data_IF_055813417527
#
_entry.id   IF_055813417527
#
_cell.length_a   1.000
_cell.length_b   1.000
_cell.length_c   1.000
_cell.angle_alpha   90.00
_cell.angle_beta   90.00
_cell.angle_gamma   90.00
#
_symmetry.space_group_name_H-M   'P 1'
#
loop_
_entity.id
_entity.type
_entity.pdbx_description
1 polymer ?
#
# COMPACT_ATOMS: atom_id res chain seq x y z
N UNK A 1 -9.26 -45.10 -33.43
CA UNK A 1 -9.40 -43.77 -33.75
C UNK A 1 -8.74 -43.13 -32.37
N UNK A 2 -7.63 -42.40 -32.75
CA UNK A 2 -6.84 -42.05 -31.65
C UNK A 2 -7.80 -40.53 -31.07
N UNK A 3 -8.38 -40.44 -29.95
CA UNK A 3 -8.81 -39.15 -29.00
C UNK A 3 -7.48 -38.38 -28.99
N UNK A 4 -7.42 -37.58 -29.61
CA UNK A 4 -6.65 -36.19 -30.07
C UNK A 4 -6.99 -35.17 -28.60
N UNK A 5 -7.05 -35.42 -27.66
CA UNK A 5 -6.90 -34.44 -26.73
C UNK A 5 -6.41 -33.59 -27.07
N UNK A 6 -7.86 -32.61 -27.22
CA UNK A 6 -7.40 -31.25 -28.06
C UNK A 6 -6.91 -30.50 -26.89
N UNK A 7 -6.11 -30.13 -27.13
CA UNK A 7 -4.76 -29.30 -26.32
C UNK A 7 -5.44 -28.12 -25.69
N UNK A 8 -5.60 -27.65 -24.70
CA UNK A 8 -6.61 -26.32 -24.34
C UNK A 8 -5.63 -25.50 -24.41
N UNK A 9 -4.30 -25.80 -24.66
CA UNK A 9 -3.30 -24.55 -24.34
C UNK A 9 -2.13 -24.70 -25.42
N UNK A 10 -1.81 -23.70 -26.52
CA UNK A 10 -0.42 -24.19 -27.14
C UNK A 10 0.52 -23.92 -26.18
N UNK A 11 0.44 -22.62 -25.49
CA UNK A 11 1.70 -22.50 -24.24
C UNK A 11 1.72 -23.56 -23.06
N UNK A 12 2.90 -24.17 -23.05
CA UNK A 12 3.68 -24.99 -22.67
C UNK A 12 3.44 -24.94 -21.17
N UNK A 13 3.22 -24.00 -20.89
CA UNK A 13 3.07 -23.61 -19.24
C UNK A 13 1.52 -23.19 -18.94
N UNK A 14 0.97 -23.93 -17.67
CA UNK A 14 -0.12 -23.79 -17.16
C UNK A 14 -0.44 -23.07 -15.66
N UNK A 15 0.24 -22.11 -15.57
CA UNK A 15 0.68 -21.27 -14.28
C UNK A 15 -0.07 -19.64 -14.13
N UNK A 16 -1.06 -19.68 -15.09
CA UNK A 16 -1.34 -18.35 -15.83
C UNK A 16 -3.10 -17.90 -15.91
N UNK A 17 -3.68 -17.17 -15.75
CA UNK A 17 -4.92 -17.11 -15.37
C UNK A 17 -5.18 -16.64 -16.76
N UNK A 18 -4.21 -15.96 -17.71
CA UNK A 18 -4.06 -15.50 -19.17
C UNK A 18 -3.66 -16.25 -19.97
N UNK A 19 -4.87 -16.24 -21.11
CA UNK A 19 -4.74 -17.26 -22.16
C UNK A 19 -4.00 -16.81 -23.42
N UNK A 20 -3.54 -18.00 -24.43
CA UNK A 20 -2.83 -17.97 -25.14
C UNK A 20 -2.61 -16.75 -25.89
N UNK A 21 -4.26 -16.27 -26.67
CA UNK A 21 -4.90 -14.61 -27.00
C UNK A 21 -3.95 -13.85 -26.37
N UNK A 22 -4.48 -13.73 -24.74
CA UNK A 22 -3.96 -12.21 -24.07
C UNK A 22 -2.31 -11.81 -24.12
N UNK A 23 -1.20 -13.23 -24.14
CA UNK A 23 -0.43 -13.57 -24.09
C UNK A 23 0.29 -12.69 -25.34
N UNK A 24 0.22 -13.45 -26.35
CA UNK A 24 0.30 -13.11 -27.78
C UNK A 24 0.05 -11.51 -27.81
N UNK A 25 -0.98 -11.08 -27.77
CA UNK A 25 -1.62 -9.78 -27.81
C UNK A 25 -0.27 -9.00 -27.03
N UNK A 26 -0.34 -9.04 -25.73
CA UNK A 26 0.82 -8.49 -24.75
C UNK A 26 2.15 -8.21 -25.22
N UNK A 27 2.66 -9.24 -26.09
CA UNK A 27 3.81 -9.08 -26.78
C UNK A 27 4.08 -8.87 -28.13
N UNK A 28 2.86 -8.76 -28.75
CA UNK A 28 3.04 -8.95 -30.55
C UNK A 28 1.62 -7.65 -30.95
N UNK A 29 0.91 -7.70 -30.03
CA UNK A 29 0.07 -6.69 -30.57
C UNK A 29 -1.30 -7.46 -31.35
N UNK A 30 -2.76 -6.82 -31.40
CA UNK A 30 -3.88 -7.44 -31.75
C UNK A 30 -3.54 -7.83 -33.10
N UNK A 31 -2.98 -7.25 -33.73
CA UNK A 31 -2.98 -7.31 -35.40
C UNK A 31 -1.98 -8.53 -35.89
N UNK A 32 -0.69 -9.21 -34.95
CA UNK A 32 -0.35 -10.12 -35.10
C UNK A 32 -1.03 -11.54 -34.50
N UNK A 33 -2.16 -11.46 -33.33
CA UNK A 33 -2.78 -12.40 -32.81
C UNK A 33 -3.92 -12.54 -34.13
N UNK A 34 -4.18 -11.43 -34.95
CA UNK A 34 -5.00 -12.12 -36.03
C UNK A 34 -4.36 -12.84 -37.24
N UNK A 35 -2.81 -12.38 -37.05
CA UNK A 35 -1.83 -13.04 -38.19
C UNK A 35 -1.49 -14.41 -37.80
N UNK A 36 -1.58 -14.92 -36.24
CA UNK A 36 -1.50 -16.25 -35.90
C UNK A 36 -3.02 -17.12 -36.32
N UNK A 37 -4.40 -16.25 -36.63
CA UNK A 37 -5.40 -17.31 -36.51
C UNK A 37 -5.45 -17.24 -38.35
N UNK A 38 -5.39 -16.38 -39.24
CA UNK A 38 -4.79 -16.97 -40.38
C UNK A 38 -4.20 -17.77 -40.83
N UNK A 39 -2.78 -17.71 -40.50
CA UNK A 39 -2.24 -18.85 -40.33
C UNK A 39 -2.19 -20.20 -40.24
N UNK A 40 -3.43 -20.39 -38.92
CA UNK A 40 -3.67 -21.75 -38.16
C UNK A 40 -5.01 -22.20 -39.04
N UNK A 41 -5.43 -21.19 -40.06
CA UNK A 41 -6.40 -21.90 -41.04
C UNK A 41 -5.78 -22.59 -42.43
N UNK A 42 -4.69 -22.65 -42.35
CA UNK A 42 -3.45 -23.04 -43.17
C UNK A 42 -3.08 -24.51 -42.53
N UNK A 43 -3.10 -25.47 -43.66
CA UNK A 43 -2.49 -26.64 -43.21
C UNK A 43 -1.49 -27.34 -42.77
N UNK A 44 -0.48 -26.23 -42.83
CA UNK A 44 1.00 -26.62 -42.59
C UNK A 44 1.73 -25.97 -41.47
N UNK A 45 1.19 -25.26 -40.49
CA UNK A 45 1.81 -24.56 -39.33
C UNK A 45 2.37 -24.86 -38.23
N UNK A 46 1.86 -26.65 -37.62
CA UNK A 46 1.88 -26.79 -36.52
C UNK A 46 3.16 -26.84 -35.97
N UNK A 47 4.11 -26.96 -36.35
CA UNK A 47 5.60 -26.86 -35.95
C UNK A 47 6.01 -25.41 -35.36
N UNK A 48 6.30 -24.82 -36.04
CA UNK A 48 6.31 -23.20 -36.41
C UNK A 48 5.46 -22.30 -35.13
N UNK A 49 4.21 -22.76 -35.36
CA UNK A 49 3.11 -22.29 -34.43
C UNK A 49 3.69 -22.59 -32.73
N UNK A 50 3.85 -24.09 -32.43
CA UNK A 50 4.50 -24.51 -31.17
C UNK A 50 5.67 -24.01 -30.84
N UNK A 51 6.70 -23.40 -31.80
CA UNK A 51 8.33 -23.08 -31.36
C UNK A 51 7.31 -21.15 -30.99
N UNK A 52 6.54 -20.22 -31.77
CA UNK A 52 6.09 -19.11 -31.24
C UNK A 52 5.42 -19.17 -29.84
N UNK A 53 4.13 -20.40 -29.62
CA UNK A 53 3.92 -20.27 -28.52
C UNK A 53 4.88 -20.64 -26.82
N UNK A 54 6.08 -21.81 -27.69
CA UNK A 54 7.15 -21.70 -26.38
C UNK A 54 7.69 -20.66 -26.13
N UNK A 55 8.37 -19.41 -27.34
CA UNK A 55 9.02 -18.36 -27.05
C UNK A 55 8.08 -17.03 -25.84
N UNK A 56 6.88 -17.53 -26.62
CA UNK A 56 6.36 -16.35 -25.77
C UNK A 56 6.09 -16.49 -24.44
N UNK A 57 5.59 -18.32 -24.27
CA UNK A 57 5.63 -18.74 -22.93
C UNK A 57 6.69 -18.37 -21.89
N UNK A 58 8.05 -18.36 -22.30
CA UNK A 58 9.22 -18.34 -21.90
C UNK A 58 9.58 -17.03 -21.64
N UNK A 59 9.15 -16.00 -22.48
CA UNK A 59 9.19 -14.33 -21.84
C UNK A 59 7.93 -14.38 -21.07
N UNK A 60 7.05 -14.73 -21.01
CA UNK A 60 5.55 -14.48 -19.94
C UNK A 60 6.26 -14.98 -18.72
N UNK A 61 6.77 -16.07 -18.67
CA UNK A 61 7.05 -16.97 -17.59
C UNK A 61 8.03 -16.27 -16.56
N UNK A 62 9.06 -15.63 -17.57
CA UNK A 62 9.79 -14.95 -16.68
C UNK A 62 9.75 -13.44 -16.79
N UNK A 63 8.94 -12.84 -17.20
CA UNK A 63 8.36 -11.37 -16.63
C UNK A 63 7.53 -11.60 -15.87
N UNK A 64 6.54 -12.28 -15.63
CA UNK A 64 5.89 -12.68 -14.07
C UNK A 64 6.15 -13.43 -13.20
N UNK A 65 7.34 -14.01 -13.07
CA UNK A 65 8.18 -14.44 -11.94
C UNK A 65 9.91 -13.60 -11.93
N UNK A 66 9.57 -12.67 -10.31
CA UNK A 66 10.63 -12.30 -10.03
C UNK A 66 12.06 -13.32 -9.37
N UNK A 67 11.94 -14.63 -9.22
CA UNK A 67 12.88 -15.63 -9.19
C UNK A 67 13.67 -15.90 -10.18
N UNK A 68 12.69 -16.21 -11.32
CA UNK A 68 13.24 -16.48 -12.83
C UNK A 68 14.40 -15.10 -13.20
N UNK A 69 14.00 -13.85 -13.13
CA UNK A 69 14.60 -12.61 -13.02
C UNK A 69 15.55 -12.28 -12.54
N UNK A 70 15.96 -12.77 -10.92
CA UNK A 70 16.41 -12.69 -10.31
C UNK A 70 18.13 -13.82 -10.83
N UNK A 71 17.89 -14.99 -11.17
CA UNK A 71 18.37 -15.86 -11.42
C UNK A 71 19.89 -15.54 -12.94
N UNK A 72 18.47 -15.12 -13.78
CA UNK A 72 18.88 -14.28 -15.04
C UNK A 72 20.27 -13.02 -14.78
N UNK A 73 19.43 -12.37 -13.90
CA UNK A 73 19.98 -11.05 -13.45
C UNK A 73 21.54 -11.95 -13.16
N UNK A 74 21.90 -12.23 -12.05
CA UNK A 74 22.85 -12.80 -11.13
C UNK A 74 23.79 -14.13 -12.22
N UNK A 75 22.98 -14.26 -13.43
CA UNK A 75 23.66 -15.43 -14.16
C UNK A 75 23.70 -15.22 -15.33
N UNK A 76 24.81 -14.46 -16.07
CA UNK A 76 25.21 -13.71 -17.40
C UNK A 76 25.20 -15.06 -18.45
N UNK A 77 25.71 -16.59 -18.08
CA UNK A 77 25.59 -17.08 -18.57
C UNK A 77 24.14 -18.16 -19.03
N UNK A 78 23.58 -18.01 -18.06
CA UNK A 78 21.87 -18.99 -18.18
C UNK A 78 21.23 -18.13 -19.34
N UNK A 79 21.62 -16.04 -18.75
CA UNK A 79 21.37 -15.23 -19.80
C UNK A 79 21.22 -15.17 -21.02
N UNK A 80 22.43 -15.34 -21.58
CA UNK A 80 23.16 -15.82 -22.80
C UNK A 80 22.38 -16.74 -23.06
N UNK A 81 22.38 -18.10 -22.29
CA UNK A 81 21.92 -19.61 -22.97
C UNK A 81 20.08 -19.35 -23.54
N UNK A 82 19.58 -18.45 -22.26
CA UNK A 82 18.01 -18.12 -22.72
C UNK A 82 18.16 -17.41 -24.50
N UNK A 83 18.68 -16.36 -23.89
CA UNK A 83 18.47 -15.45 -25.35
C UNK A 83 19.06 -16.13 -26.59
N UNK A 84 20.20 -17.14 -26.65
CA UNK A 84 20.40 -18.02 -27.63
C UNK A 84 19.20 -18.91 -28.40
N UNK A 85 18.73 -19.54 -27.22
CA UNK A 85 17.87 -20.36 -26.88
C UNK A 85 16.14 -20.31 -28.03
N UNK A 86 16.39 -18.51 -27.66
CA UNK A 86 15.10 -17.86 -27.65
C UNK A 86 15.11 -17.52 -29.64
N UNK A 87 16.54 -17.11 -30.12
CA UNK A 87 16.95 -16.86 -30.91
C UNK A 87 16.71 -17.91 -32.15
N UNK A 88 17.30 -18.90 -31.50
CA UNK A 88 17.67 -20.47 -32.34
C UNK A 88 16.19 -20.82 -32.78
N UNK A 89 15.24 -20.94 -32.06
CA UNK A 89 13.91 -21.20 -32.02
C UNK A 89 13.74 -20.41 -33.43
N UNK A 90 13.92 -18.70 -33.27
CA UNK A 90 12.84 -18.15 -34.54
C UNK A 90 14.03 -17.91 -35.77
N UNK A 91 15.05 -18.27 -35.90
CA UNK A 91 15.57 -18.84 -36.75
C UNK A 91 15.59 -20.10 -37.48
N UNK A 92 15.14 -21.18 -36.52
CA UNK A 92 14.17 -22.15 -37.25
C UNK A 92 12.88 -21.79 -37.67
N UNK A 93 12.07 -21.43 -37.43
CA UNK A 93 10.77 -20.73 -37.97
C UNK A 93 11.03 -19.57 -39.09
N UNK A 94 11.99 -19.20 -39.43
CA UNK A 94 12.39 -18.44 -40.30
C UNK A 94 12.36 -19.12 -41.81
N UNK A 95 14.00 -20.33 -41.54
CA UNK A 95 13.55 -21.33 -42.59
C UNK A 95 12.71 -22.07 -43.16
N UNK A 96 11.42 -22.42 -41.77
CA UNK A 96 10.45 -23.39 -42.52
C UNK A 96 9.28 -21.87 -42.85
N UNK A 97 9.29 -20.71 -43.23
CA UNK A 97 8.53 -19.75 -43.52
C UNK A 97 8.42 -19.99 -44.88
N UNK A 98 9.40 -20.79 -45.48
CA UNK A 98 9.56 -20.88 -47.56
C UNK A 98 8.99 -19.55 -47.93
N UNK A 99 9.15 -18.63 -47.17
CA UNK A 99 8.70 -16.97 -47.65
C UNK A 99 7.80 -16.53 -47.98
N UNK A 100 7.06 -17.27 -46.97
CA UNK A 100 5.33 -16.89 -46.62
C UNK A 100 5.34 -15.40 -46.09
N UNK A 101 5.05 -14.56 -46.49
CA UNK A 101 5.13 -12.74 -45.98
C UNK A 101 4.53 -12.92 -44.54
N UNK A 102 3.13 -13.28 -44.53
CA UNK A 102 1.97 -13.30 -43.15
C UNK A 102 3.00 -13.94 -42.25
N UNK A 103 3.98 -14.96 -42.40
CA UNK A 103 5.11 -15.84 -41.00
C UNK A 103 6.07 -14.77 -41.13
N UNK A 104 7.06 -14.09 -41.85
CA UNK A 104 7.74 -13.43 -41.46
C UNK A 104 7.58 -12.16 -40.94
N UNK A 105 6.40 -11.79 -41.17
CA UNK A 105 5.92 -10.22 -40.48
C UNK A 105 5.93 -10.99 -39.00
N UNK A 106 5.20 -12.04 -38.59
CA UNK A 106 4.76 -12.47 -37.35
C UNK A 106 6.27 -12.64 -36.80
N UNK A 107 7.27 -13.11 -37.09
CA UNK A 107 8.57 -14.31 -37.07
C UNK A 107 9.46 -12.49 -36.76
N UNK A 108 9.39 -11.15 -37.69
CA UNK A 108 9.87 -9.94 -37.06
C UNK A 108 8.89 -9.40 -35.87
N UNK A 109 7.77 -9.61 -35.44
CA UNK A 109 7.53 -9.68 -34.40
C UNK A 109 7.88 -9.71 -33.28
N UNK A 110 7.83 -11.44 -33.30
CA UNK A 110 8.68 -11.90 -32.42
C UNK A 110 10.31 -11.49 -31.96
N UNK A 111 11.04 -11.45 -33.22
CA UNK A 111 12.48 -10.53 -32.63
C UNK A 111 12.33 -9.76 -31.87
N UNK A 112 11.35 -8.68 -32.47
CA UNK A 112 11.29 -7.15 -31.57
C UNK A 112 11.18 -7.61 -30.27
N UNK A 113 10.32 -8.63 -29.77
CA UNK A 113 9.79 -8.79 -28.87
C UNK A 113 11.32 -9.38 -27.69
N UNK A 114 11.55 -10.41 -28.49
CA UNK A 114 12.95 -10.86 -27.53
C UNK A 114 13.99 -9.58 -27.20
N UNK A 115 14.42 -8.69 -28.47
CA UNK A 115 15.28 -7.48 -28.39
C UNK A 115 14.80 -6.54 -27.38
N UNK A 116 13.18 -6.53 -26.98
CA UNK A 116 12.87 -5.65 -25.76
C UNK A 116 13.39 -6.18 -24.95
N UNK A 117 12.95 -7.19 -24.38
CA UNK A 117 13.22 -8.41 -23.42
C UNK A 117 14.67 -8.17 -22.90
N UNK A 118 15.61 -8.86 -23.82
CA UNK A 118 16.82 -8.44 -23.89
C UNK A 118 17.64 -7.27 -23.27
N UNK A 119 16.86 -6.43 -23.95
CA UNK A 119 17.32 -4.52 -23.48
C UNK A 119 16.72 -4.91 -22.08
N UNK A 120 15.69 -4.92 -21.58
CA UNK A 120 15.09 -4.59 -20.53
C UNK A 120 15.36 -5.19 -19.14
N UNK A 121 16.41 -6.71 -19.50
CA UNK A 121 17.42 -7.01 -18.43
C UNK A 121 18.60 -6.16 -18.67
N UNK A 122 19.04 -5.70 -19.52
CA UNK A 122 19.83 -4.93 -19.55
C UNK A 122 20.31 -3.42 -18.32
N UNK A 123 18.46 -3.03 -18.95
CA UNK A 123 18.44 -1.86 -18.04
C UNK A 123 17.91 -2.10 -16.54
N UNK A 124 17.42 -3.32 -16.16
CA UNK A 124 17.31 -4.14 -14.92
C UNK A 124 18.68 -3.73 -14.42
N UNK A 125 19.76 -4.74 -14.98
CA UNK A 125 21.19 -4.68 -14.07
C UNK A 125 21.63 -3.03 -14.14
N UNK A 126 21.45 -2.50 -14.60
CA UNK A 126 22.05 -1.02 -14.60
C UNK A 126 21.32 -0.12 -13.94
N UNK A 127 20.05 -0.24 -13.78
CA UNK A 127 19.54 0.57 -12.32
C UNK A 127 19.56 0.00 -11.18
N UNK A 128 19.45 -1.50 -10.71
CA UNK A 128 19.86 -2.21 -10.08
C UNK A 128 20.90 -1.78 -9.44
N UNK A 129 22.36 -1.67 -10.44
CA UNK A 129 23.41 -0.88 -9.82
C UNK A 129 23.59 0.24 -9.20
N UNK A 130 22.46 1.37 -9.94
CA UNK A 130 22.98 2.91 -10.07
C UNK A 130 22.43 2.87 -8.64
N UNK A 131 21.00 1.78 -8.50
CA UNK A 131 19.91 1.90 -6.92
C UNK A 131 20.90 1.62 -5.78
N UNK A 132 21.48 0.26 -5.79
CA UNK A 132 22.12 -0.23 -4.65
C UNK A 132 23.54 0.68 -4.84
N UNK A 133 24.04 1.41 -5.68
CA UNK A 133 25.31 2.28 -5.14
C UNK A 133 24.57 3.74 -4.67
N UNK A 134 23.44 4.01 -4.53
CA UNK A 134 23.19 5.48 -4.31
C UNK A 134 22.41 5.17 -2.49
N UNK A 135 21.87 4.17 -2.80
CA UNK A 135 20.84 4.22 -1.33
C UNK A 135 22.09 3.23 -0.58
N UNK A 136 22.83 2.47 -0.83
CA UNK A 136 23.83 2.18 0.15
C UNK A 136 25.08 3.15 0.65
N UNK A 137 24.60 4.23 0.50
CA UNK A 137 25.36 5.61 0.63
C UNK A 137 24.69 6.26 1.75
N UNK A 138 23.30 6.16 2.14
CA UNK A 138 22.00 6.48 3.40
C UNK A 138 21.71 5.03 3.89
N UNK A 139 21.91 4.29 3.77
CA UNK A 139 20.82 2.83 4.69
C UNK A 139 21.95 2.00 4.22
N UNK A 140 21.77 0.93 5.03
CA UNK A 140 22.62 -0.75 5.00
C UNK A 140 22.13 -1.01 4.02
N UNK A 141 23.29 -1.92 3.00
CA UNK A 141 22.75 -2.70 1.93
C UNK A 141 21.69 -3.55 2.00
N UNK A 142 21.70 -4.23 3.07
CA UNK A 142 20.40 -5.22 3.18
C UNK A 142 19.51 -5.05 3.71
N UNK A 143 19.06 -3.60 3.79
CA UNK A 143 17.98 -2.41 4.16
C UNK A 143 17.39 -2.31 2.29
N UNK A 144 17.94 -2.81 1.18
CA UNK A 144 17.68 -2.52 -0.23
C UNK A 144 17.40 -3.69 -1.22
N UNK A 145 16.45 -4.38 -1.03
CA UNK A 145 16.27 -5.33 -1.97
C UNK A 145 15.13 -5.36 -3.10
N UNK A 146 16.45 -6.41 -3.53
CA UNK A 146 15.38 -6.81 -4.88
C UNK A 146 15.36 -7.89 -4.77
N UNK A 147 15.71 -8.94 -4.15
CA UNK A 147 15.21 -10.64 -4.13
C UNK A 147 13.47 -10.68 -4.33
N UNK A 148 13.53 -11.93 -5.05
CA UNK A 148 11.77 -12.16 -5.26
C UNK A 148 11.17 -12.59 -4.14
N UNK A 149 11.72 -12.44 -2.96
CA UNK A 149 10.40 -12.88 -1.72
C UNK A 149 10.30 -11.57 -1.31
N UNK A 150 11.19 -10.35 -0.97
CA UNK A 150 10.44 -9.05 -0.55
C UNK A 150 9.85 -8.46 -2.05
N UNK A 151 10.06 -8.59 -2.66
CA UNK A 151 9.24 -8.06 -4.19
C UNK A 151 7.80 -8.74 -4.24
N UNK A 152 7.56 -10.19 -3.91
CA UNK A 152 6.33 -10.76 -3.45
C UNK A 152 5.40 -10.21 -2.18
N UNK A 153 6.24 -10.62 -1.37
CA UNK A 153 5.75 -10.16 0.06
C UNK A 153 4.91 -8.87 -0.31
N UNK A 154 5.30 -8.14 -0.76
CA UNK A 154 5.21 -6.48 -1.33
C UNK A 154 4.06 -6.17 -2.33
N UNK A 155 3.85 -7.02 -3.17
CA UNK A 155 3.04 -6.74 -4.25
C UNK A 155 1.58 -6.50 -3.96
N UNK A 156 0.79 -6.50 -3.24
CA UNK A 156 -0.32 -6.57 -2.37
C UNK A 156 -0.63 -6.15 -0.99
N UNK A 157 -1.57 -5.27 -0.68
CA UNK A 157 -2.51 -5.23 0.56
C UNK A 157 -3.74 -6.22 1.05
N UNK A 158 -4.32 -5.62 1.64
CA UNK A 158 -5.68 -6.55 1.97
C UNK A 158 -6.99 -6.68 0.93
N UNK A 159 -6.69 -5.72 -0.46
CA UNK A 159 -7.32 -6.10 -0.94
C UNK A 159 -7.18 -6.97 -2.23
N UNK A 160 -6.16 -7.54 -1.76
CA UNK A 160 -5.57 -8.98 -2.69
C UNK A 160 -5.31 -8.72 -4.26
N UNK A 161 -5.14 -7.41 -4.19
CA UNK A 161 -4.91 -7.14 -5.65
C UNK A 161 -3.48 -7.33 -6.07
N UNK A 162 -2.55 -7.77 -7.29
CA UNK A 162 -1.57 -8.23 -7.82
C UNK A 162 -1.67 -7.56 -9.49
N UNK A 163 -0.99 -6.37 -9.31
CA UNK A 163 -0.95 -5.56 -10.16
C UNK A 163 0.39 -5.37 -10.51
N UNK A 164 1.28 -5.01 -10.33
CA UNK A 164 3.08 -5.41 -10.41
C UNK A 164 3.50 -5.28 -9.45
N UNK A 165 5.27 -5.66 -9.84
CA UNK A 165 5.93 -6.27 -8.65
C UNK A 165 6.81 -4.89 -8.04
N UNK A 166 7.04 -4.55 -7.03
CA UNK A 166 7.91 -2.93 -7.08
C UNK A 166 9.50 -3.74 -7.58
N UNK A 167 10.05 -2.75 -7.87
CA UNK A 167 11.50 -2.26 -8.08
C UNK A 167 12.51 -3.14 -7.33
N UNK A 168 12.10 -2.41 -6.09
CA UNK A 168 13.24 -2.58 -5.17
C UNK A 168 12.25 -2.42 -3.97
N UNK A 169 12.50 -3.05 -2.67
CA UNK A 169 11.89 -2.77 -1.08
C UNK A 169 13.02 -2.51 -0.57
N UNK A 170 13.13 -1.25 0.71
CA UNK A 170 13.64 -0.43 0.99
C UNK A 170 13.25 -0.28 2.43
N UNK A 171 13.88 -0.78 3.54
CA UNK A 171 13.46 -1.61 4.96
C UNK A 171 14.48 -0.48 6.19
N UNK A 172 14.26 1.04 6.01
CA UNK A 172 14.99 1.61 7.14
C UNK A 172 14.87 1.03 8.37
N UNK A 173 16.78 0.97 8.90
CA UNK A 173 16.79 0.59 10.45
C UNK A 173 16.34 1.90 11.41
N UNK A 174 16.55 3.42 10.74
CA UNK A 174 15.91 4.30 11.60
C UNK A 174 15.12 5.24 11.08
N UNK A 175 14.66 6.15 11.90
CA UNK A 175 14.18 7.53 11.33
C UNK A 175 14.73 8.21 10.56
N UNK A 176 15.91 8.80 11.48
CA UNK A 176 16.98 9.48 10.95
C UNK A 176 17.79 9.32 8.77
N UNK A 177 17.08 7.55 8.82
CA UNK A 177 17.70 7.59 7.02
C UNK A 177 16.43 7.85 6.40
N UNK A 178 15.07 7.99 6.35
CA UNK A 178 14.38 8.20 5.70
C UNK A 178 13.96 9.31 4.88
N UNK A 179 14.37 10.58 5.21
CA UNK A 179 14.79 11.72 4.21
C UNK A 179 15.51 11.53 3.26
N UNK A 180 16.72 11.11 3.65
CA UNK A 180 17.79 10.58 2.21
C UNK A 180 17.65 9.58 1.81
N UNK A 181 16.73 8.51 1.89
CA UNK A 181 16.29 7.45 1.00
C UNK A 181 15.08 7.91 0.33
N UNK A 182 14.31 9.05 0.65
CA UNK A 182 13.26 9.28 -0.29
C UNK A 182 14.35 10.31 -0.90
N UNK A 183 14.92 11.51 -0.93
CA UNK A 183 15.68 11.83 -1.95
C UNK A 183 16.43 11.12 -3.01
N UNK A 184 17.27 9.80 -2.54
CA UNK A 184 17.19 8.76 -3.46
C UNK A 184 16.41 8.36 -4.54
N UNK A 185 15.46 7.83 -3.97
CA UNK A 185 14.49 7.72 -4.63
C UNK A 185 13.89 8.45 -5.73
N UNK A 186 13.31 10.00 -5.29
CA UNK A 186 12.98 10.39 -6.19
C UNK A 186 14.41 10.95 -7.39
N UNK A 187 15.97 11.04 -7.15
CA UNK A 187 16.44 11.19 -7.63
C UNK A 187 16.74 9.92 -8.62
N UNK A 188 16.60 8.98 -8.43
CA UNK A 188 16.95 8.02 -9.41
C UNK A 188 15.42 7.78 -10.19
N UNK A 189 14.20 8.78 -9.66
CA UNK A 189 13.53 8.17 -10.45
C UNK A 189 12.06 7.25 -10.55
N UNK A 190 12.18 6.86 -9.41
CA UNK A 190 11.49 6.04 -8.76
C UNK A 190 10.11 6.16 -7.94
N UNK A 191 9.08 5.52 -8.34
CA UNK A 191 7.72 6.09 -7.79
C UNK A 191 7.36 5.29 -6.21
N UNK A 192 7.63 6.17 -5.15
CA UNK A 192 7.66 5.80 -3.99
C UNK A 192 6.18 5.62 -3.17
N UNK A 193 6.00 4.23 -2.73
CA UNK A 193 5.46 3.57 -2.07
C UNK A 193 5.68 3.57 -0.83
N UNK A 194 4.94 4.45 0.36
CA UNK A 194 4.89 4.14 1.99
C UNK A 194 4.09 2.99 2.27
N UNK A 195 4.97 2.03 3.30
CA UNK A 195 3.84 0.91 3.00
C UNK A 195 4.39 0.04 4.90
N UNK A 196 3.38 -0.04 5.45
CA UNK A 196 3.12 -0.57 6.64
C UNK A 196 2.64 -2.01 6.91
N UNK A 197 2.20 -2.40 7.66
CA UNK A 197 1.87 -3.86 7.64
C UNK A 197 0.49 -4.36 7.06
N UNK A 198 0.24 -3.31 5.74
CA UNK A 198 0.29 -4.05 4.37
C UNK A 198 -1.45 -3.81 4.59
N UNK A 199 -1.98 -3.93 5.38
CA UNK A 199 -3.68 -3.80 6.43
C UNK A 199 -4.90 -3.19 5.37
N UNK A 200 -4.41 -2.04 4.28
CA UNK A 200 -5.00 -1.62 3.67
C UNK A 200 -5.88 -2.07 2.72
N UNK A 201 -7.28 -1.74 2.60
CA UNK A 201 -8.55 -2.02 1.79
C UNK A 201 -8.76 -1.31 0.42
N UNK A 202 -7.79 -0.27 -0.15
CA UNK A 202 -8.15 0.70 -0.76
C UNK A 202 -6.60 0.44 -2.08
N UNK A 203 -6.00 -0.61 -2.09
CA UNK A 203 -5.09 -0.93 -2.55
C UNK A 203 -3.97 0.62 -2.71
N UNK A 204 -3.67 1.22 -1.58
CA UNK A 204 -3.00 2.53 -1.46
C UNK A 204 -1.36 1.92 -1.15
N UNK A 205 -1.01 0.88 -0.61
CA UNK A 205 0.00 0.28 -0.92
C UNK A 205 0.69 -0.90 -1.54
N UNK A 206 -0.28 -0.99 -3.28
CA UNK A 206 0.52 -1.74 -4.32
C UNK A 206 1.03 -0.51 -5.05
N UNK A 207 2.08 -0.86 -5.14
CA UNK A 207 3.06 -0.63 -6.87
C UNK A 207 2.04 -1.11 -7.98
N UNK A 208 1.35 -0.05 -8.93
CA UNK A 208 1.17 -0.18 -10.08
C UNK A 208 2.41 0.48 -11.23
N UNK A 209 3.33 0.69 -10.80
CA UNK A 209 4.30 0.70 -12.26
C UNK A 209 5.11 -0.19 -11.46
N UNK A 210 6.41 -0.63 -12.38
CA UNK A 210 7.65 -1.75 -12.24
C UNK A 210 9.06 -1.01 -11.97
N UNK A 211 8.83 0.76 -12.28
CA UNK A 211 9.69 1.30 -11.48
C UNK A 211 9.66 1.99 -9.98
N UNK A 212 8.59 0.97 -9.07
CA UNK A 212 7.90 1.48 -7.71
C UNK A 212 8.90 1.48 -6.61
N UNK A 213 9.54 1.89 -6.06
CA UNK A 213 10.06 1.45 -4.45
C UNK A 213 8.91 1.12 -3.60
N UNK A 214 9.28 0.32 -2.85
CA UNK A 214 8.04 0.33 -1.88
C UNK A 214 9.49 0.28 -0.39
N UNK A 215 8.86 1.22 0.27
CA UNK A 215 9.77 1.47 1.50
C UNK A 215 8.92 1.23 2.49
N UNK A 216 9.51 0.24 3.11
CA UNK A 216 8.47 -0.98 4.60
C UNK A 216 9.26 -0.42 6.00
N UNK A 217 8.73 0.23 6.81
CA UNK A 217 8.57 1.12 7.49
C UNK A 217 8.16 0.03 8.91
N UNK A 218 7.92 -1.03 8.86
CA UNK A 218 7.96 -1.85 10.10
C UNK A 218 9.01 -2.15 10.85
N UNK A 219 10.15 -1.96 10.52
CA UNK A 219 11.77 -1.85 11.25
C UNK A 219 11.51 -0.53 11.89
N UNK A 220 11.03 0.52 11.66
CA UNK A 220 10.71 2.25 12.66
C UNK A 220 10.16 1.54 14.20
N UNK A 221 10.14 0.92 14.62
CA UNK A 221 9.12 0.33 16.24
C UNK A 221 9.16 1.12 17.09
N UNK A 222 10.37 2.07 17.44
CA UNK A 222 10.58 2.63 18.74
C UNK A 222 8.80 3.41 19.06
N UNK A 223 9.00 3.00 20.10
CA UNK A 223 7.93 2.89 20.98
C UNK A 223 8.05 3.48 22.78
N UNK A 224 7.86 4.56 23.13
CA UNK A 224 8.63 5.32 24.41
C UNK A 224 7.30 4.49 25.11
N UNK A 225 7.78 4.95 26.30
CA UNK A 225 7.13 5.11 27.71
C UNK A 225 6.01 6.32 27.25
N UNK A 226 4.67 5.91 28.74
CA UNK A 226 3.72 6.50 28.74
C UNK A 226 4.23 7.79 29.50
N UNK A 227 3.62 9.05 28.86
CA UNK A 227 4.17 9.99 29.51
C UNK A 227 3.37 10.97 29.68
N UNK A 228 3.04 11.81 31.42
CA UNK A 228 2.13 12.96 31.12
C UNK A 228 2.93 14.15 31.40
N UNK A 229 2.51 15.16 30.05
CA UNK A 229 2.97 16.15 29.88
C UNK A 229 1.82 17.37 29.53
N UNK A 230 2.55 19.14 30.04
CA UNK A 230 1.93 19.85 29.43
C UNK A 230 1.72 20.24 27.89
N UNK A 231 0.42 20.13 27.47
CA UNK A 231 0.37 20.12 26.06
C UNK A 231 0.10 22.05 25.73
N UNK A 232 0.33 22.52 24.73
CA UNK A 232 -0.06 23.80 24.46
C UNK A 232 -1.01 23.87 24.48
N UNK A 233 -1.88 25.26 25.11
CA UNK A 233 -3.13 25.76 25.55
C UNK A 233 -4.23 24.23 26.15
N UNK A 234 -3.89 23.56 26.55
CA UNK A 234 -4.06 22.51 27.63
C UNK A 234 -3.80 22.26 28.88
N UNK A 235 -5.16 22.84 29.66
CA UNK A 235 -4.91 22.82 31.16
C UNK A 235 -4.30 21.32 31.63
N UNK A 236 -3.33 21.60 32.25
CA UNK A 236 -2.75 19.74 32.87
C UNK A 236 -2.20 19.08 32.23
N UNK A 237 -1.73 18.52 33.04
CA UNK A 237 -0.76 16.82 32.08
C UNK A 237 -1.70 16.02 31.62
N UNK A 238 -1.36 15.67 30.11
CA UNK A 238 -1.81 14.81 29.55
C UNK A 238 -1.14 13.87 29.56
N UNK A 239 -1.85 12.72 29.75
CA UNK A 239 -0.92 11.30 29.03
C UNK A 239 -0.64 10.95 27.79
N UNK A 240 0.01 11.08 27.29
CA UNK A 240 0.84 10.33 26.25
C UNK A 240 1.73 9.60 25.20
N UNK A 241 2.29 9.03 24.37
CA UNK A 241 3.04 8.14 23.78
C UNK A 241 3.08 8.73 22.35
N UNK A 242 5.00 8.37 22.14
CA UNK A 242 5.35 8.67 21.21
C UNK A 242 5.52 7.23 20.56
N UNK A 243 5.17 6.84 19.16
CA UNK A 243 5.23 5.61 18.42
C UNK A 243 5.70 6.22 17.27
N UNK A 244 6.95 4.90 16.60
CA UNK A 244 7.58 5.16 15.04
C UNK A 244 6.46 4.39 14.31
N UNK A 245 6.21 4.68 13.05
CA UNK A 245 5.70 4.46 11.92
C UNK A 245 5.56 2.80 11.88
N UNK A 246 6.46 1.74 12.08
CA UNK A 246 6.20 0.43 12.29
C UNK A 246 5.77 -0.01 13.45
N UNK A 247 5.53 1.02 14.31
CA UNK A 247 4.66 0.15 15.83
C UNK A 247 3.49 -0.06 15.80
N UNK A 248 3.22 -1.59 15.50
CA UNK A 248 1.88 -2.55 15.40
C UNK A 248 0.90 -1.52 16.47
N UNK A 249 -0.16 -1.32 16.15
CA UNK A 249 -1.41 -0.48 16.38
C UNK A 249 -1.32 -1.03 18.19
N UNK A 250 -1.53 -2.40 17.79
CA UNK A 250 -2.07 -3.57 19.33
C UNK A 250 -1.09 -3.36 20.15
N UNK A 251 0.73 -2.95 19.70
CA UNK A 251 1.42 -2.40 21.14
C UNK A 251 1.28 -1.46 21.66
N UNK A 252 0.49 -0.52 21.21
CA UNK A 252 0.52 0.89 21.84
C UNK A 252 -0.77 0.64 22.66
N UNK A 253 -1.70 -0.19 22.11
CA UNK A 253 -2.80 -0.17 22.97
C UNK A 253 -3.27 -0.96 24.39
N UNK A 254 -1.94 -2.20 24.02
CA UNK A 254 -1.65 -3.10 25.16
C UNK A 254 -0.80 -1.75 26.54
N UNK A 255 0.40 -1.19 25.69
CA UNK A 255 1.00 -0.09 27.01
C UNK A 255 0.03 0.51 27.54
N UNK A 256 -1.20 1.39 26.60
CA UNK A 256 -1.88 2.21 27.26
C UNK A 256 -2.61 1.03 28.80
N UNK A 257 -3.03 0.00 28.05
CA UNK A 257 -3.63 -0.66 29.07
C UNK A 257 -2.80 -1.39 29.88
N UNK A 258 -2.02 -0.98 30.17
CA UNK A 258 -1.10 -1.26 31.55
C UNK A 258 -0.70 -0.52 32.36
N UNK A 259 -1.28 0.76 31.94
CA UNK A 259 -1.30 1.90 32.68
C UNK A 259 -2.54 2.42 33.16
N UNK A 260 -3.62 1.58 33.02
CA UNK A 260 -4.89 1.67 33.22
C UNK A 260 -5.87 3.22 32.04
N UNK A 261 -5.52 2.90 30.99
CA UNK A 261 -5.25 4.36 30.07
C UNK A 261 -5.90 3.36 28.95
N UNK A 262 -6.29 4.38 27.69
CA UNK A 262 -6.80 3.60 26.59
C UNK A 262 -6.14 4.35 25.33
N UNK A 263 -5.93 3.59 24.41
CA UNK A 263 -5.47 4.47 23.25
C UNK A 263 -6.91 4.23 22.17
N UNK A 264 -7.18 5.53 21.41
CA UNK A 264 -8.50 5.18 21.02
C UNK A 264 -8.17 4.98 19.34
N UNK A 265 -7.38 5.11 19.01
CA UNK A 265 -6.91 4.45 17.75
C UNK A 265 -7.09 2.92 17.58
N UNK A 266 -8.27 2.48 17.31
CA UNK A 266 -8.46 1.07 17.26
C UNK A 266 -9.13 0.58 15.80
N UNK A 267 -8.33 0.82 15.08
CA UNK A 267 -8.90 -0.15 13.78
C UNK A 267 -9.18 -1.90 14.30
N UNK A 268 -9.87 -2.43 13.29
CA UNK A 268 -10.23 -3.66 13.12
C UNK A 268 -9.05 -4.47 13.13
N UNK A 269 -7.92 -3.72 12.47
CA UNK A 269 -6.71 -4.25 11.52
C UNK A 269 -5.52 -4.01 12.62
N UNK A 270 -6.13 -3.69 14.33
CA UNK A 270 -4.90 -3.42 14.87
C UNK A 270 -4.02 -4.07 15.14
N UNK A 271 -4.12 -5.44 15.36
CA UNK A 271 -3.12 -6.49 15.53
C UNK A 271 -1.90 -6.94 14.27
N UNK A 272 -2.30 -6.05 13.21
CA UNK A 272 -1.38 -5.76 12.31
C UNK A 272 -0.92 -4.26 11.44
N UNK A 273 -2.00 -3.28 11.56
CA UNK A 273 -2.34 -2.24 11.36
C UNK A 273 -0.99 -1.58 12.14
N UNK A 274 -0.29 -0.88 11.74
CA UNK A 274 1.09 0.40 12.04
C UNK A 274 0.48 1.70 11.82
N UNK A 275 1.14 2.48 13.02
CA UNK A 275 1.15 3.84 13.73
C UNK A 275 1.02 4.54 12.27
N UNK A 276 1.87 3.97 11.07
CA UNK A 276 2.72 5.50 10.07
C UNK A 276 1.16 5.07 9.33
N UNK A 277 0.36 3.92 8.90
CA UNK A 277 -0.44 3.93 8.51
C UNK A 277 -1.56 4.46 8.79
N UNK A 278 -1.95 4.17 10.36
CA UNK A 278 -3.10 4.78 10.78
C UNK A 278 -3.25 6.10 10.56
N UNK A 279 -1.81 6.90 10.70
CA UNK A 279 -1.73 8.57 10.30
C UNK A 279 -2.18 9.05 8.88
N UNK A 280 -1.73 8.38 8.17
CA UNK A 280 -1.44 7.87 6.44
C UNK A 280 -2.98 8.53 5.70
N UNK A 281 -3.79 7.26 6.90
CA UNK A 281 -5.08 6.83 6.26
C UNK A 281 -6.32 7.18 7.39
N UNK A 282 -5.69 8.36 8.17
CA UNK A 282 -6.44 8.51 9.33
C UNK A 282 -7.49 7.71 9.82
N UNK A 283 -6.92 6.67 10.20
CA UNK A 283 -7.77 5.05 10.72
C UNK A 283 -8.79 5.55 11.66
N UNK A 284 -10.06 5.19 11.82
CA UNK A 284 -10.98 5.16 12.58
C UNK A 284 -10.68 3.66 13.78
N UNK A 285 -12.16 3.46 14.16
CA UNK A 285 -12.14 2.44 14.83
C UNK A 285 -13.65 2.16 15.88
N UNK A 286 -13.67 1.98 16.87
CA UNK A 286 -15.06 1.18 17.03
C UNK A 286 -14.89 2.59 18.69
N UNK A 287 -13.83 3.20 18.89
CA UNK A 287 -13.66 4.01 19.91
C UNK A 287 -13.57 5.64 19.27
N UNK A 288 -13.88 5.61 17.99
CA UNK A 288 -13.86 6.94 17.24
C UNK A 288 -15.38 7.53 17.75
N UNK A 289 -16.30 6.92 18.05
CA UNK A 289 -17.88 7.75 18.49
C UNK A 289 -17.27 8.58 19.94
N UNK A 290 -16.05 7.93 20.68
CA UNK A 290 -15.86 8.76 21.31
C UNK A 290 -15.07 10.06 21.60
N UNK A 291 -13.52 9.89 21.02
CA UNK A 291 -12.59 10.65 20.47
C UNK A 291 -12.04 10.85 18.94
N UNK A 292 -12.87 10.21 18.34
CA UNK A 292 -12.94 10.47 16.91
C UNK A 292 -11.77 9.52 16.91
N UNK A 293 -11.39 9.79 15.18
CA UNK A 293 -9.89 9.04 14.36
C UNK A 293 -8.57 9.76 14.89
N UNK A 294 -7.89 8.62 13.86
CA UNK A 294 -6.53 9.13 14.09
C UNK A 294 -5.73 10.59 14.38
N UNK A 295 -6.91 11.40 13.48
CA UNK A 295 -6.71 13.12 13.32
C UNK A 295 -6.58 13.49 15.07
N UNK A 296 -7.87 13.14 15.59
CA UNK A 296 -8.22 14.22 16.82
C UNK A 296 -7.54 13.13 18.03
N UNK A 297 -6.81 12.07 17.87
CA UNK A 297 -6.23 11.94 19.10
C UNK A 297 -4.71 12.49 18.58
N UNK A 298 -3.82 13.02 17.67
CA UNK A 298 -2.61 13.41 17.50
C UNK A 298 -2.13 14.70 18.17
N UNK A 299 -0.88 14.35 19.15
CA UNK A 299 -0.78 15.45 19.86
C UNK A 299 0.66 16.21 18.63
N UNK A 300 1.38 15.50 18.07
CA UNK A 300 2.04 15.74 16.83
C UNK A 300 2.44 14.43 16.10
N UNK A 301 2.51 14.59 14.54
CA UNK A 301 3.65 13.45 14.18
C UNK A 301 4.75 14.21 12.94
N UNK A 302 5.77 13.43 12.67
CA UNK A 302 6.71 13.53 11.58
C UNK A 302 6.66 13.19 10.52
N UNK A 303 7.11 13.69 9.46
CA UNK A 303 7.00 12.76 8.11
C UNK A 303 7.91 13.14 7.21
N UNK A 304 8.22 12.89 6.36
CA UNK A 304 9.19 13.08 5.22
C UNK A 304 8.82 13.72 3.90
N UNK A 305 8.80 14.70 3.41
CA UNK A 305 8.38 15.49 2.49
C UNK A 305 8.48 14.98 0.89
N UNK A 306 8.16 14.87 -0.34
CA UNK A 306 8.61 14.31 -1.79
C UNK A 306 10.00 14.91 -1.64
N UNK A 307 9.90 16.27 -1.30
CA UNK A 307 11.31 17.14 -1.69
C UNK A 307 12.52 16.87 -0.43
N UNK A 308 12.01 16.05 0.09
CA UNK A 308 13.37 15.09 1.44
C UNK A 308 13.03 15.78 2.45
N UNK A 309 12.77 16.43 2.63
CA UNK A 309 12.68 17.48 4.27
C UNK A 309 11.62 17.10 4.93
N UNK A 310 12.25 17.52 6.23
CA UNK A 310 11.14 16.87 7.56
C UNK A 310 10.40 17.92 7.51
N UNK A 311 9.17 17.51 8.08
CA UNK A 311 7.71 18.09 8.57
C UNK A 311 7.50 17.77 9.63
N UNK A 312 7.43 18.59 10.70
CA UNK A 312 6.58 18.41 12.00
C UNK A 312 5.57 19.04 12.29
N UNK A 313 4.51 18.19 12.42
CA UNK A 313 3.09 18.97 11.93
C UNK A 313 2.33 18.53 14.16
N UNK A 314 2.56 19.80 14.69
CA UNK A 314 2.26 19.89 16.04
C UNK A 314 0.65 20.29 16.35
N UNK A 315 -0.07 20.03 16.97
CA UNK A 315 -1.63 20.56 17.52
C UNK A 315 -1.57 21.30 18.88
N UNK A 316 -2.24 22.24 18.36
CA UNK A 316 -2.20 23.70 19.17
C UNK A 316 -3.62 23.36 19.85
N UNK A 317 -3.37 23.86 21.36
CA UNK A 317 -5.11 23.81 22.23
C UNK A 317 -6.01 22.88 21.61
N UNK A 318 -5.09 21.50 21.83
CA UNK A 318 -6.17 20.16 21.61
C UNK A 318 -6.89 19.83 22.59
N UNK A 319 -8.33 19.94 22.34
CA UNK A 319 -9.25 19.83 23.00
C UNK A 319 -9.56 18.09 23.55
N UNK A 320 -8.59 17.47 23.66
CA UNK A 320 -8.33 16.11 23.88
C UNK A 320 -10.03 15.16 23.35
N UNK A 321 -10.22 15.73 22.56
CA UNK A 321 -11.66 15.27 22.21
C UNK A 321 -11.83 15.08 20.30
N UNK A 322 -13.14 15.22 19.90
CA UNK A 322 -13.54 14.99 18.62
C UNK A 322 -12.82 16.40 18.04
N UNK A 323 -12.36 16.67 16.97
CA UNK A 323 -12.02 18.17 16.22
C UNK A 323 -12.62 19.35 15.47
N UNK A 324 -14.31 18.55 15.15
CA UNK A 324 -14.97 18.80 15.10
C UNK A 324 -15.83 19.88 16.03
N UNK A 325 -15.72 19.21 16.94
CA UNK A 325 -16.37 19.90 18.35
C UNK A 325 -15.71 21.47 18.53
N UNK A 326 -14.20 21.53 18.09
CA UNK A 326 -13.39 22.71 18.42
C UNK A 326 -14.40 23.79 17.66
N UNK A 327 -14.32 25.07 17.90
CA UNK A 327 -14.90 26.00 16.38
C UNK A 327 -13.45 26.08 16.12
N UNK A 328 -12.28 26.68 16.27
CA UNK A 328 -11.19 26.75 15.82
C UNK A 328 -9.96 26.05 16.01
N UNK A 329 -9.57 25.03 15.07
CA UNK A 329 -8.24 24.32 15.04
C UNK A 329 -7.41 25.22 15.01
N UNK A 330 -6.12 24.48 15.55
CA UNK A 330 -4.68 25.29 14.76
C UNK A 330 -3.85 24.16 14.86
N UNK A 331 -2.74 24.10 14.52
CA UNK A 331 -1.28 23.17 13.70
C UNK A 331 -0.55 24.05 13.85
N UNK A 332 0.94 24.08 14.16
CA UNK A 332 1.95 24.60 14.02
C UNK A 332 3.21 23.44 13.34
N UNK A 333 3.00 24.02 12.13
CA UNK A 333 4.35 23.30 10.73
C UNK A 333 5.70 23.81 10.90
N UNK A 334 6.38 22.80 11.61
CA UNK A 334 8.23 23.21 11.46
C UNK A 334 8.63 22.19 10.45
N UNK A 335 9.55 22.83 9.52
CA UNK A 335 10.26 21.96 8.69
C UNK A 335 11.60 22.07 8.63
N UNK A 336 12.19 21.05 8.42
CA UNK A 336 13.41 21.22 8.08
C UNK A 336 14.16 20.12 7.20
N UNK A 337 15.63 21.09 6.74
CA UNK A 337 16.36 20.34 5.85
C UNK A 337 16.18 18.62 6.47
N UNK A 338 17.05 17.78 5.69
CA UNK A 338 17.51 16.71 5.69
C UNK A 338 18.40 16.25 6.74
N UNK A 339 19.39 17.18 6.74
CA UNK A 339 20.28 17.05 7.75
C UNK A 339 19.97 17.90 9.47
N UNK A 340 18.72 18.27 9.14
CA UNK A 340 17.73 18.45 10.35
C UNK A 340 18.17 20.50 10.41
N UNK A 341 18.71 20.94 10.15
CA UNK A 341 18.37 22.18 10.07
C UNK A 341 17.24 23.36 9.54
N UNK A 342 16.67 23.90 10.08
CA UNK A 342 15.30 25.05 10.29
C UNK A 342 15.46 25.38 8.59
N UNK A 343 14.35 25.22 7.84
CA UNK A 343 13.83 25.53 6.91
C UNK A 343 12.89 26.82 6.93
N UNK A 344 13.52 28.17 7.45
CA UNK A 344 12.28 28.94 7.84
C UNK A 344 11.97 28.69 9.21
N UNK A 345 10.98 29.46 9.25
CA UNK A 345 9.88 29.88 10.78
C UNK A 345 9.04 28.95 10.49
N UNK A 346 8.65 28.58 11.63
CA UNK A 346 7.25 27.61 12.36
C UNK A 346 6.33 28.34 11.50
N UNK A 347 5.27 27.65 10.64
CA UNK A 347 4.03 28.28 9.77
C UNK A 347 2.67 27.70 11.15
N UNK A 348 2.15 28.91 10.93
CA UNK A 348 0.39 27.99 12.12
C UNK A 348 -0.46 28.08 10.66
N UNK A 349 -0.75 27.22 10.53
CA UNK A 349 -2.36 26.48 9.85
C UNK A 349 -3.71 26.39 10.81
N UNK A 350 -4.45 27.21 10.15
CA UNK A 350 -5.79 27.10 11.49
C UNK A 350 -6.74 27.58 10.56
N UNK A 351 -7.97 26.38 11.02
CA UNK A 351 -9.29 26.39 9.92
C UNK A 351 -10.70 25.76 11.06
N UNK A 352 -11.62 26.52 10.50
CA UNK A 352 -12.72 25.99 11.59
C UNK A 352 -12.88 24.25 11.74
N UNK A 353 -12.98 23.90 13.25
CA UNK A 353 -12.88 22.30 12.79
C UNK A 353 -14.46 21.78 12.22
N UNK A 354 -15.21 22.33 12.30
CA UNK A 354 -16.55 22.23 11.64
C UNK A 354 -15.83 21.46 9.93
N UNK A 355 -14.89 22.21 9.45
CA UNK A 355 -14.19 22.04 8.04
C UNK A 355 -13.44 20.50 7.67
N UNK A 356 -13.27 19.73 8.93
CA UNK A 356 -12.75 18.92 8.55
C UNK A 356 -13.47 17.17 8.48
N UNK A 357 -14.15 17.83 8.58
CA UNK A 357 -15.34 16.58 8.85
C UNK A 357 -16.97 16.76 8.05
N UNK A 358 -17.56 16.82 6.78
CA UNK A 358 -19.08 16.57 7.04
C UNK A 358 -20.13 16.37 8.25
N UNK A 359 -20.49 17.60 8.53
CA UNK A 359 -21.92 17.08 9.58
C UNK A 359 -22.25 16.51 9.73
N UNK A 360 -22.51 15.46 10.79
CA UNK A 360 -22.98 14.00 10.94
C UNK A 360 -22.45 12.73 10.42
N UNK A 361 -21.26 12.58 9.76
CA UNK A 361 -20.43 11.63 9.76
C UNK A 361 -19.62 11.65 10.77
N UNK A 362 -18.83 10.04 11.40
CA UNK A 362 -17.74 10.32 12.40
C UNK A 362 -16.75 10.30 11.53
N UNK A 363 -16.60 9.73 10.41
CA UNK A 363 -15.60 9.57 9.87
C UNK A 363 -15.64 10.50 8.32
N UNK A 364 -15.26 11.41 7.73
CA UNK A 364 -15.24 11.87 6.33
C UNK A 364 -14.25 11.73 5.91
N UNK A 365 -14.06 10.31 4.79
CA UNK A 365 -12.47 10.17 3.51
C UNK A 365 -12.97 10.87 2.73
N UNK A 366 -13.87 11.87 2.49
CA UNK A 366 -13.78 12.24 0.91
C UNK A 366 -13.24 13.80 1.04
N UNK A 367 -13.12 14.22 1.94
CA UNK A 367 -12.22 15.35 2.10
C UNK A 367 -10.59 14.73 2.15
N UNK A 368 -9.87 14.89 1.06
CA UNK A 368 -8.51 14.54 1.05
C UNK A 368 -7.44 15.53 1.21
N UNK A 369 -8.25 17.13 1.44
CA UNK A 369 -7.39 18.19 1.54
C UNK A 369 -7.28 18.74 2.91
N UNK A 370 -7.99 18.07 3.45
CA UNK A 370 -8.33 18.61 5.30
C UNK A 370 -7.81 19.84 5.16
N UNK A 371 -7.88 20.90 4.52
CA UNK A 371 -8.02 22.41 4.55
C UNK A 371 -6.23 22.93 4.46
N UNK A 372 -5.58 21.61 3.68
CA UNK A 372 -4.45 22.16 3.50
C UNK A 372 -3.66 21.03 4.53
N UNK A 373 -4.02 20.27 5.84
CA UNK A 373 -3.10 19.66 6.78
C UNK A 373 -2.31 18.63 5.53
N UNK A 374 -1.31 18.38 6.39
CA UNK A 374 -0.27 17.52 5.57
C UNK A 374 -0.32 15.54 5.88
N UNK A 375 0.39 14.80 5.95
CA UNK A 375 -0.11 13.85 6.00
C UNK A 375 -0.90 13.07 6.29
N UNK A 376 -2.00 13.21 6.88
CA UNK A 376 -2.85 12.59 7.36
C UNK A 376 -4.51 12.52 6.20
N UNK A 377 -4.82 11.52 6.14
CA UNK A 377 -5.91 11.18 5.14
C UNK A 377 -5.30 11.22 3.73
N UNK A 378 -4.05 11.71 3.26
CA UNK A 378 -2.96 11.38 1.77
C UNK A 378 -2.69 10.45 1.18
N UNK A 379 -2.79 9.36 2.62
CA UNK A 379 -2.00 7.53 2.15
C UNK A 379 -0.89 7.72 1.34
N UNK A 380 0.14 8.56 2.01
CA UNK A 380 0.98 8.70 1.14
C UNK A 380 1.56 9.42 0.18
N UNK A 381 0.67 9.95 -0.59
CA UNK A 381 0.33 10.73 -1.68
C UNK A 381 1.36 12.33 -1.66
N UNK A 382 1.50 12.48 -0.15
CA UNK A 382 1.91 14.28 0.36
C UNK A 382 3.61 14.36 1.13
N UNK A 383 3.70 13.06 1.22
CA UNK A 383 4.97 12.15 1.99
C UNK A 383 4.97 11.45 3.12
N UNK A 384 6.14 10.51 3.51
CA UNK A 384 6.08 9.29 4.62
C UNK A 384 6.05 9.62 5.80
N UNK A 385 4.82 9.02 6.75
CA UNK A 385 4.78 9.16 8.15
C UNK A 385 6.11 8.74 8.68
N UNK A 386 7.14 9.03 9.44
CA UNK A 386 7.85 8.31 10.78
C UNK A 386 7.38 8.29 11.87
N UNK A 387 7.14 8.88 12.43
CA UNK A 387 6.70 9.24 14.20
C UNK A 387 5.34 9.46 14.44
N UNK A 388 4.39 9.56 15.49
CA UNK A 388 3.40 9.80 15.99
C UNK A 388 3.67 10.25 17.53
N UNK A 389 2.97 11.27 17.72
CA UNK A 389 2.64 11.25 19.38
C UNK A 389 1.46 11.64 19.44
N UNK A 390 0.72 10.66 20.46
CA UNK A 390 -0.81 10.49 20.78
C UNK A 390 -0.94 10.66 21.59
N UNK A 391 -2.24 11.22 22.12
CA UNK A 391 -3.15 11.05 23.80
C UNK A 391 -3.38 9.90 24.19
N UNK A 392 -3.38 9.72 25.27
CA UNK A 392 -4.30 8.70 25.90
C UNK A 392 -4.92 8.92 26.54
N UNK A 393 -6.65 7.99 27.16
CA UNK A 393 -7.63 8.68 27.54
C UNK A 393 -7.98 7.37 28.43
N UNK A 394 -8.51 7.91 29.16
CA UNK A 394 -9.22 6.76 30.35
C UNK A 394 -10.76 6.54 29.81
N UNK A 395 -11.64 5.51 30.24
CA UNK A 395 -12.47 5.10 29.97
C UNK A 395 -13.29 5.47 30.87
N UNK A 396 -14.92 5.19 31.14
CA UNK A 396 -15.86 5.14 31.95
C UNK A 396 -15.95 4.23 33.10
N UNK A 397 -15.88 4.56 34.43
CA UNK A 397 -15.63 3.63 35.35
C UNK A 397 -16.05 1.99 35.37
N UNK A 398 -17.41 2.61 34.68
CA UNK A 398 -18.35 1.37 34.46
C UNK A 398 -19.00 1.33 32.86
N UNK A 399 -18.86 0.40 32.49
CA UNK A 399 -18.71 -0.32 30.78
C UNK A 399 -20.04 -1.09 30.75
N UNK A 400 -21.31 -0.80 29.67
CA UNK A 400 -22.39 -2.13 29.39
C UNK A 400 -22.37 -2.05 28.09
N UNK A 401 -22.57 -3.31 27.34
CA UNK A 401 -22.66 -3.83 26.37
C UNK A 401 -24.27 -4.21 26.02
N UNK A 402 -24.91 -3.39 25.29
CA UNK A 402 -26.31 -4.23 24.96
C UNK A 402 -26.56 -4.29 23.77
N UNK A 403 -26.47 -5.81 23.23
CA UNK A 403 -27.02 -6.37 21.54
C UNK A 403 -28.78 -6.20 21.51
N UNK A 404 -28.85 -5.82 20.48
CA UNK A 404 -30.39 -5.83 19.90
C UNK A 404 -30.28 -6.09 18.72
N UNK A 405 -31.51 -7.18 18.54
CA UNK A 405 -31.85 -8.09 17.07
C UNK A 405 -32.93 -7.31 16.72
N UNK A 406 -33.15 -7.08 15.66
CA UNK A 406 -33.83 -6.12 14.58
C UNK A 406 -34.23 -7.31 13.68
N UNK A 407 -35.55 -8.08 13.81
CA UNK A 407 -36.17 -9.14 12.93
C UNK A 407 -36.91 -8.37 11.93
N UNK A 408 -36.41 -8.85 10.40
CA UNK A 408 -37.11 -8.22 9.36
C UNK A 408 -35.57 -8.45 8.12
N UNK A 409 -36.64 -7.75 6.98
CA UNK A 409 -35.14 -7.75 5.76
C UNK A 409 -34.89 -6.36 5.48
N UNK A 410 -35.80 -5.57 6.03
CA UNK A 410 -36.16 -3.89 5.98
C UNK A 410 -35.32 -3.28 7.04
N UNK A 411 -33.59 -2.53 6.34
CA UNK A 411 -33.18 -2.31 8.01
C UNK A 411 -33.61 -0.84 8.10
N UNK A 412 -34.38 -0.32 7.20
CA UNK A 412 -35.00 0.94 7.29
C UNK A 412 -35.68 1.07 8.70
N UNK A 413 -36.41 -0.26 8.72
CA UNK A 413 -37.88 0.23 9.94
C UNK A 413 -37.06 -0.20 11.54
N UNK A 414 -35.79 -0.41 11.21
CA UNK A 414 -34.93 -0.30 12.54
C UNK A 414 -34.09 0.68 13.25
N UNK A 415 -34.25 1.42 11.80
CA UNK A 415 -33.09 3.04 12.02
C UNK A 415 -33.77 4.14 12.70
N UNK A 416 -34.92 3.89 12.86
CA UNK A 416 -36.02 5.01 14.00
C UNK A 416 -35.51 4.44 15.12
N UNK A 417 -35.40 3.30 15.65
CA UNK A 417 -35.12 2.13 16.86
C UNK A 417 -33.96 2.97 16.89
N UNK A 418 -32.78 2.86 16.50
CA UNK A 418 -31.27 3.21 17.16
C UNK A 418 -31.24 4.21 16.82
N UNK A 419 -31.81 5.38 15.79
CA UNK A 419 -31.54 6.97 16.57
C UNK A 419 -32.35 7.35 17.44
N UNK A 420 -33.53 7.14 18.29
CA UNK A 420 -34.17 7.10 19.35
C UNK A 420 -33.66 6.72 20.74
N UNK A 421 -32.73 5.27 20.57
CA UNK A 421 -31.84 5.18 21.72
C UNK A 421 -30.54 5.91 21.68
N UNK A 422 -30.13 6.39 20.43
CA UNK A 422 -28.54 7.35 20.31
C UNK A 422 -29.28 8.91 21.41
N UNK A 423 -30.11 9.35 20.70
CA UNK A 423 -31.11 10.76 21.18
C UNK A 423 -31.09 10.24 22.95
N UNK A 424 -31.81 9.18 23.06
CA UNK A 424 -32.29 9.22 24.43
C UNK A 424 -30.63 9.21 25.28
N UNK A 425 -30.02 8.56 24.81
CA UNK A 425 -28.58 8.46 25.34
C UNK A 425 -27.85 10.04 25.58
N UNK A 426 -27.85 10.40 24.21
CA UNK A 426 -27.03 11.68 23.97
C UNK A 426 -27.79 12.94 25.19
N UNK A 427 -29.14 12.84 25.84
CA UNK A 427 -30.20 13.70 26.50
C UNK A 427 -29.95 13.35 28.35
N UNK A 428 -28.90 12.13 28.48
CA UNK A 428 -28.40 12.27 29.96
C UNK A 428 -26.97 12.11 30.19
N UNK A 429 -27.18 13.05 30.85
CA UNK A 429 -25.54 13.53 32.24
C UNK A 429 -25.29 12.37 32.58
N UNK A 430 -23.69 12.27 32.26
CA UNK A 430 -22.68 10.99 33.21
C UNK A 430 -22.98 9.74 32.20
N UNK A 431 -23.77 9.69 31.11
CA UNK A 431 -23.73 8.21 30.23
C UNK A 431 -23.23 8.99 28.92
N UNK A 432 -22.07 8.18 28.56
CA UNK A 432 -21.58 8.11 27.23
C UNK A 432 -21.73 6.88 26.32
N UNK A 433 -22.11 7.26 24.75
CA UNK A 433 -22.08 6.28 23.83
C UNK A 433 -20.63 5.45 23.62
N UNK A 434 -19.88 4.45 23.91
CA UNK A 434 -18.86 4.15 23.58
C UNK A 434 -18.83 3.58 22.49
N UNK A 435 -19.70 3.41 21.60
CA UNK A 435 -19.41 2.35 20.41
C UNK A 435 -21.30 1.97 19.66
N UNK A 436 -21.50 1.94 18.47
CA UNK A 436 -22.79 1.69 17.91
C UNK A 436 -22.52 1.00 16.76
N UNK A 437 -22.25 -0.86 17.09
CA UNK A 437 -21.76 -1.14 15.63
C UNK A 437 -23.15 -1.93 15.59
N UNK A 438 -23.30 -2.50 13.91
CA UNK A 438 -24.06 -3.07 13.20
C UNK A 438 -23.86 -4.11 12.46
N UNK A 439 -23.94 -5.30 12.41
CA UNK A 439 -23.48 -6.52 11.84
C UNK A 439 -25.00 -7.14 11.27
N UNK A 440 -24.97 -7.39 9.51
CA UNK A 440 -25.94 -8.28 9.05
C UNK A 440 -25.83 -9.52 9.30
N UNK A 441 -26.85 -10.36 8.87
CA UNK A 441 -27.13 -11.49 9.17
C UNK A 441 -25.69 -12.62 8.62
N UNK A 442 -25.51 -11.94 7.18
CA UNK A 442 -24.09 -12.40 6.50
C UNK A 442 -23.19 -12.29 7.50
N UNK A 443 -22.92 -11.33 8.25
CA UNK A 443 -21.55 -11.38 9.09
C UNK A 443 -21.62 -12.44 10.06
N UNK A 444 -23.00 -12.22 10.81
CA UNK A 444 -22.88 -12.93 12.05
C UNK A 444 -22.90 -14.85 11.38
N UNK A 445 -23.66 -15.07 10.48
CA UNK A 445 -22.92 -16.44 10.11
C UNK A 445 -21.67 -16.30 9.61
N UNK A 446 -20.93 -16.11 9.29
CA UNK A 446 -19.64 -15.49 8.81
C UNK A 446 -18.77 -15.31 9.80
N UNK A 447 -19.20 -15.48 10.98
CA UNK A 447 -17.97 -15.06 12.10
C UNK A 447 -18.35 -16.06 13.25
N UNK A 448 -19.75 -17.09 12.88
CA UNK A 448 -20.11 -18.30 13.51
C UNK A 448 -20.57 -17.67 15.07
N UNK A 449 -21.14 -16.49 15.47
CA UNK A 449 -21.73 -16.06 16.41
C UNK A 449 -22.55 -16.92 16.75
N UNK A 450 -23.21 -17.92 17.55
CA UNK A 450 -24.12 -18.65 17.80
C UNK A 450 -24.70 -18.20 19.16
#
# INVERSE_FOLDING_TARGET
>A
MNSQTTRIREIPYNYTSFSDREIAIRYLGEPMWQTIEQLRATRRTGRSARMLFEVLGDLWVIDRNPYLQDDLLDNPKRRAALTEALRHRVRQMRERSEGNALALELIAAIDAAIARFERQLDEQVALRSRVAKRLGQVTRRDNVRFDGLARVAHVTDATDWRVEYPFVVICPDTEAEVAAIVSACIELGLTIVPRGGGTGYTGGAIPLDARSAVINTEKLEALSAVEWRELPGVDGQVATVRAGAGVVTRRVSDLAGLHGLVFAVDPTSQDASTIGGNIAMNAGGKKAVLWGTTLDNLVSWTMVTPDGHWLEVERLNHNLGRIHDQETVSFRLTRRAADGSPLGEPETLSMPGASLRKAGLGKDVTDKFLGGLPGVQKEGCDGLITSGVFVLHRMPKHIRTVCLEFFGTDLAEAVPAIVEIKDYLDRRTGVVMSGLEHLDERYVKAVKYT
#
